data_IF_326445803983
#
_entry.id   IF_326445803983
#
_cell.length_a   1.000
_cell.length_b   1.000
_cell.length_c   1.000
_cell.angle_alpha   90.00
_cell.angle_beta   90.00
_cell.angle_gamma   90.00
#
_symmetry.space_group_name_H-M   'P 1'
#
loop_
_entity.id
_entity.type
_entity.pdbx_description
1 polymer ?
#
# COMPACT_ATOMS: atom_id res chain seq x y z
N UNK A 1 15.89 -12.11 -19.72
CA UNK A 1 14.92 -13.21 -19.22
C UNK A 1 13.85 -12.52 -19.87
N UNK A 2 13.09 -13.93 -20.16
CA UNK A 2 11.20 -12.83 -20.84
C UNK A 2 10.45 -13.88 -19.23
N UNK A 3 9.18 -12.79 -19.39
CA UNK A 3 8.50 -12.43 -18.11
C UNK A 3 7.87 -13.90 -18.04
N UNK A 4 7.24 -14.50 -19.40
CA UNK A 4 6.94 -16.17 -20.02
C UNK A 4 7.69 -16.79 -19.30
N UNK A 5 8.52 -16.89 -18.61
CA UNK A 5 9.75 -18.09 -18.27
C UNK A 5 9.16 -18.33 -16.46
N UNK A 6 8.33 -17.04 -16.11
CA UNK A 6 7.78 -17.08 -14.34
C UNK A 6 6.51 -17.50 -14.81
N UNK A 7 5.77 -17.97 -15.63
CA UNK A 7 4.45 -17.81 -15.57
C UNK A 7 4.10 -19.47 -14.94
N UNK A 8 3.41 -19.40 -14.21
CA UNK A 8 3.01 -20.65 -13.41
C UNK A 8 1.60 -20.62 -12.90
N UNK A 9 1.21 -21.76 -12.62
CA UNK A 9 -0.43 -21.74 -12.48
C UNK A 9 -0.31 -22.07 -10.58
N UNK A 10 -0.68 -21.19 -9.85
CA UNK A 10 -0.61 -20.85 -8.33
C UNK A 10 -2.16 -21.36 -8.25
N UNK A 11 -2.37 -22.32 -7.46
CA UNK A 11 -3.70 -22.54 -7.12
C UNK A 11 -4.12 -21.99 -5.89
N UNK A 12 -5.64 -21.18 -5.74
CA UNK A 12 -5.92 -20.37 -4.71
C UNK A 12 -5.85 -20.90 -3.22
N UNK A 13 -5.73 -22.20 -3.07
CA UNK A 13 -5.48 -22.96 -2.20
C UNK A 13 -4.30 -23.24 -1.10
N UNK A 14 -3.41 -22.63 -2.27
CA UNK A 14 -2.09 -22.26 -1.53
C UNK A 14 -1.66 -21.16 -1.26
N UNK A 15 -2.69 -20.30 -1.23
CA UNK A 15 -2.45 -18.81 -0.60
C UNK A 15 -2.77 -18.60 0.46
N UNK A 16 -2.13 -18.41 1.78
CA UNK A 16 -2.66 -18.12 3.17
C UNK A 16 -3.69 -16.79 3.42
N UNK A 17 -4.81 -17.28 3.72
CA UNK A 17 -5.65 -16.55 4.18
C UNK A 17 -6.10 -16.10 5.60
N UNK A 18 -4.84 -16.02 6.53
CA UNK A 18 -4.59 -15.85 7.78
C UNK A 18 -3.51 -15.56 7.63
N UNK A 19 -2.53 -14.86 8.91
CA UNK A 19 -1.72 -15.02 9.36
C UNK A 19 -1.05 -16.33 10.46
N UNK A 20 0.10 -16.52 10.72
CA UNK A 20 0.30 -17.72 12.04
C UNK A 20 0.19 -17.05 13.32
N UNK A 21 -0.60 -17.75 13.84
CA UNK A 21 -0.45 -17.02 15.40
C UNK A 21 0.81 -15.85 16.05
N UNK A 22 1.98 -16.66 15.84
CA UNK A 22 3.17 -16.13 16.27
C UNK A 22 3.78 -15.67 14.69
N UNK A 23 4.36 -14.80 14.68
CA UNK A 23 4.65 -14.78 13.31
C UNK A 23 6.12 -15.46 12.77
N UNK A 24 6.89 -15.81 14.06
CA UNK A 24 8.50 -16.61 13.87
C UNK A 24 7.57 -18.13 13.61
N UNK A 25 6.47 -18.64 13.69
CA UNK A 25 6.19 -19.56 12.94
C UNK A 25 5.72 -20.07 11.45
N UNK A 26 6.04 -18.24 10.85
CA UNK A 26 5.53 -18.48 9.64
C UNK A 26 6.55 -19.65 8.84
N UNK A 27 6.54 -20.30 8.06
CA UNK A 27 7.12 -21.06 6.58
C UNK A 27 8.35 -20.49 6.31
N UNK A 28 9.37 -20.78 6.09
CA UNK A 28 11.06 -20.54 5.74
C UNK A 28 11.16 -21.66 4.69
N UNK A 29 11.26 -20.75 3.39
CA UNK A 29 11.86 -22.05 2.37
C UNK A 29 13.60 -21.54 2.21
N UNK A 30 14.47 -22.22 2.59
CA UNK A 30 15.79 -22.09 2.63
C UNK A 30 16.20 -22.45 1.14
N UNK A 31 17.12 -22.09 0.35
CA UNK A 31 17.29 -22.68 -1.08
C UNK A 31 18.68 -22.29 -1.06
N UNK A 32 20.09 -23.32 -0.67
CA UNK A 32 21.04 -23.29 -1.16
C UNK A 32 21.55 -22.73 -2.73
N UNK A 33 22.14 -21.78 -2.79
CA UNK A 33 22.37 -21.08 -4.24
C UNK A 33 23.40 -21.55 -4.82
N UNK A 34 24.70 -22.85 -4.87
CA UNK A 34 25.57 -23.07 -4.67
C UNK A 34 24.71 -24.60 -5.50
N UNK A 35 24.48 -25.59 -4.58
CA UNK A 35 23.87 -26.70 -5.03
C UNK A 35 22.47 -26.98 -5.21
N UNK A 36 21.36 -26.09 -5.59
CA UNK A 36 19.80 -25.71 -5.42
C UNK A 36 19.10 -26.48 -4.36
N UNK A 37 19.98 -26.83 -3.54
CA UNK A 37 19.30 -27.99 -2.48
C UNK A 37 18.08 -26.72 -1.58
N UNK A 38 16.74 -27.40 -1.60
CA UNK A 38 15.77 -26.67 -0.87
C UNK A 38 15.43 -27.62 0.56
N UNK A 39 15.27 -26.74 1.49
CA UNK A 39 14.32 -27.29 2.49
C UNK A 39 13.53 -26.02 3.31
N UNK A 40 12.17 -26.85 3.78
CA UNK A 40 11.21 -26.31 4.45
C UNK A 40 11.96 -26.20 6.02
N UNK A 41 11.36 -25.00 6.23
CA UNK A 41 11.85 -24.60 7.93
C UNK A 41 10.78 -23.36 8.78
N UNK A 42 10.74 -23.20 9.42
CA UNK A 42 10.56 -22.11 9.65
C UNK A 42 10.97 -21.05 10.28
N UNK A 43 10.28 -19.57 10.41
CA UNK A 43 11.04 -18.53 10.34
C UNK A 43 11.89 -18.06 11.75
N UNK A 44 11.55 -18.86 12.56
CA UNK A 44 12.61 -19.35 13.93
C UNK A 44 13.86 -19.73 14.05
N UNK A 45 13.78 -20.70 13.01
CA UNK A 45 14.81 -21.34 12.53
C UNK A 45 16.41 -20.49 11.80
N UNK A 46 15.58 -19.28 11.28
CA UNK A 46 16.38 -18.42 10.58
C UNK A 46 17.72 -18.20 11.24
N UNK A 47 17.66 -18.09 12.46
CA UNK A 47 19.10 -17.55 13.31
C UNK A 47 19.94 -18.80 13.34
N UNK A 48 20.27 -19.81 12.70
CA UNK A 48 20.60 -21.07 12.71
C UNK A 48 21.68 -21.00 11.65
N UNK A 49 21.59 -20.15 10.45
CA UNK A 49 21.76 -19.44 9.09
C UNK A 49 23.09 -18.03 9.51
N UNK A 50 23.09 -17.88 10.61
CA UNK A 50 23.94 -16.14 11.20
C UNK A 50 24.50 -16.19 12.27
N UNK A 51 25.98 -15.46 12.28
CA UNK A 51 26.64 -15.31 13.54
C UNK A 51 27.05 -13.89 13.59
N UNK A 52 27.54 -13.68 14.56
CA UNK A 52 28.03 -12.55 15.24
C UNK A 52 28.80 -11.57 13.99
N UNK A 53 29.34 -12.23 13.22
CA UNK A 53 29.54 -11.48 11.92
C UNK A 53 29.00 -10.92 10.70
N UNK A 54 27.59 -11.32 11.00
CA UNK A 54 26.16 -11.17 9.91
C UNK A 54 25.67 -10.14 10.01
N UNK A 55 25.08 -8.80 9.52
CA UNK A 55 24.61 -7.73 9.29
C UNK A 55 23.07 -7.94 8.76
N UNK A 56 22.37 -7.59 9.62
CA UNK A 56 21.17 -7.44 8.68
C UNK A 56 20.76 -6.09 8.59
N UNK A 57 20.25 -5.93 7.20
CA UNK A 57 19.77 -4.56 6.53
C UNK A 57 18.23 -5.05 6.53
N UNK A 58 17.42 -3.91 7.35
CA UNK A 58 16.34 -4.13 7.21
C UNK A 58 15.64 -2.77 6.94
N UNK A 59 14.32 -2.76 6.34
CA UNK A 59 13.71 -1.18 5.90
C UNK A 59 12.62 -1.13 7.22
N UNK A 60 12.64 -0.12 8.31
CA UNK A 60 11.89 0.19 9.37
C UNK A 60 10.62 1.55 8.65
N UNK A 61 11.10 1.81 7.73
CA UNK A 61 9.76 2.16 6.81
C UNK A 61 8.47 2.29 7.33
N UNK A 62 7.44 3.04 8.37
CA UNK A 62 5.98 3.43 8.48
C UNK A 62 4.93 3.06 7.28
N UNK A 63 4.60 2.14 7.01
CA UNK A 63 3.50 2.38 5.99
C UNK A 63 2.11 3.24 6.81
N UNK A 64 1.88 3.94 5.97
CA UNK A 64 0.43 4.90 5.96
C UNK A 64 -0.64 4.20 5.19
N UNK A 65 -1.90 4.49 6.04
CA UNK A 65 -2.66 3.92 5.05
C UNK A 65 -3.33 4.79 3.94
N UNK A 66 -2.39 4.31 2.64
CA UNK A 66 -2.50 5.27 1.67
C UNK A 66 -3.26 5.20 0.08
N UNK A 67 -4.38 4.13 0.75
CA UNK A 67 -5.38 3.77 -0.47
C UNK A 67 -7.08 4.64 0.33
N UNK A 68 -7.20 5.50 -0.24
CA UNK A 68 -8.26 6.09 -0.66
C UNK A 68 -9.64 5.86 -1.19
N UNK A 69 -11.02 5.71 -0.58
CA UNK A 69 -11.98 5.55 -1.86
C UNK A 69 -12.81 6.57 -1.36
N UNK A 70 -13.05 7.30 -2.61
CA UNK A 70 -14.19 8.10 -2.38
C UNK A 70 -15.04 8.46 -3.45
N UNK A 71 -15.52 9.43 -3.72
CA UNK A 71 -16.68 9.76 -5.14
C UNK A 71 -16.10 11.33 -5.63
N UNK A 72 -16.26 11.13 -7.04
CA UNK A 72 -16.65 12.52 -8.29
C UNK A 72 -17.40 13.23 -7.93
N UNK A 73 -17.12 14.60 -7.85
CA UNK A 73 -17.96 15.56 -7.73
C UNK A 73 -19.01 15.69 -8.79
N UNK A 74 -20.03 16.15 -8.98
CA UNK A 74 -21.31 15.70 -9.67
C UNK A 74 -21.86 14.96 -10.13
N UNK A 75 -20.67 13.62 -10.47
CA UNK A 75 -21.12 12.31 -11.43
C UNK A 75 -21.51 11.55 -9.79
N UNK A 76 -21.01 11.45 -8.75
CA UNK A 76 -20.76 10.67 -7.62
C UNK A 76 -20.35 9.29 -8.27
N UNK A 77 -19.57 9.09 -9.00
CA UNK A 77 -18.82 8.17 -9.47
C UNK A 77 -17.51 7.68 -8.50
N UNK A 78 -17.73 6.66 -8.21
CA UNK A 78 -16.52 5.92 -7.00
C UNK A 78 -15.74 5.96 -7.73
N UNK A 79 -14.73 6.11 -6.66
CA UNK A 79 -13.10 6.01 -7.08
C UNK A 79 -12.26 6.01 -6.50
N UNK A 80 -10.82 5.52 -6.65
CA UNK A 80 -9.98 5.05 -5.71
C UNK A 80 -8.96 6.22 -6.08
N UNK A 81 -7.91 6.86 -4.75
CA UNK A 81 -6.85 7.46 -4.93
C UNK A 81 -5.78 6.72 -3.85
N UNK A 82 -5.07 6.43 -4.68
CA UNK A 82 -3.57 5.58 -3.88
C UNK A 82 -2.31 7.09 -3.72
N UNK A 83 -2.18 7.39 -2.40
CA UNK A 83 -0.94 8.57 -2.12
C UNK A 83 0.10 7.96 -2.30
N UNK A 84 0.92 8.60 -2.91
CA UNK A 84 2.37 8.07 -3.38
C UNK A 84 3.17 8.95 -2.55
N UNK A 85 3.53 10.37 -2.78
CA UNK A 85 4.28 11.32 -1.76
C UNK A 85 3.77 12.78 -1.89
N UNK A 86 3.92 13.23 -0.81
CA UNK A 86 3.66 14.76 -0.26
C UNK A 86 4.39 15.61 -0.96
N UNK A 87 3.86 16.13 -2.14
CA UNK A 87 5.20 17.54 -2.60
C UNK A 87 5.07 18.91 -2.17
N UNK A 88 3.93 19.11 -1.58
CA UNK A 88 4.25 20.55 -0.77
C UNK A 88 3.13 20.29 0.30
N UNK A 89 4.00 20.41 1.40
CA UNK A 89 3.35 20.95 3.05
C UNK A 89 2.15 21.50 3.39
N UNK A 90 2.83 22.70 2.99
CA UNK A 90 1.88 23.79 3.07
C UNK A 90 0.78 24.35 2.31
N UNK A 91 0.65 23.55 1.30
CA UNK A 91 -0.36 23.51 0.22
C UNK A 91 -1.25 22.17 0.25
N UNK A 92 -0.52 21.26 0.81
CA UNK A 92 -1.37 19.98 0.96
C UNK A 92 -1.37 19.20 -0.61
N UNK A 93 -0.49 19.61 -1.19
CA UNK A 93 -0.42 18.78 -2.83
C UNK A 93 0.62 17.28 -2.54
N UNK A 94 -0.36 16.52 -3.36
CA UNK A 94 0.30 15.39 -3.38
C UNK A 94 0.23 14.60 -4.75
N UNK A 95 1.32 13.66 -4.86
CA UNK A 95 1.58 12.82 -6.29
C UNK A 95 0.45 11.56 -5.98
N UNK A 96 -0.26 11.04 -6.73
CA UNK A 96 -1.23 10.21 -6.53
C UNK A 96 -1.37 9.52 -7.62
N UNK A 97 -1.93 8.34 -7.40
CA UNK A 97 -2.13 7.52 -8.48
C UNK A 97 -3.78 7.19 -8.71
N UNK A 98 -4.96 7.50 -9.51
CA UNK A 98 -6.13 7.50 -9.30
C UNK A 98 -6.68 6.03 -10.58
N UNK A 99 -8.09 5.85 -9.83
CA UNK A 99 -8.70 4.89 -10.74
C UNK A 99 -10.47 5.19 -10.34
N UNK A 100 -10.84 4.98 -11.23
CA UNK A 100 -11.00 5.41 -13.09
C UNK A 100 -10.15 6.87 -13.60
N UNK A 101 -8.47 6.74 -14.32
CA UNK A 101 -7.84 7.44 -14.51
C UNK A 101 -8.48 8.63 -15.18
N UNK A 102 -9.29 7.64 -16.56
CA UNK A 102 -10.02 8.20 -17.69
C UNK A 102 -10.83 9.25 -16.86
N UNK A 103 -11.83 9.09 -15.61
CA UNK A 103 -13.43 9.85 -15.45
C UNK A 103 -12.43 11.03 -14.38
N UNK A 104 -10.93 11.11 -14.01
CA UNK A 104 -10.84 12.07 -13.28
C UNK A 104 -9.71 13.00 -13.87
N UNK A 105 -10.22 14.31 -14.23
CA UNK A 105 -9.31 15.40 -14.99
C UNK A 105 -9.49 16.62 -13.71
N UNK A 106 -8.02 17.09 -14.38
CA UNK A 106 -7.54 18.57 -13.79
C UNK A 106 -9.33 19.38 -13.35
N UNK A 107 -9.06 19.80 -12.43
CA UNK A 107 -10.49 20.78 -12.00
C UNK A 107 -11.54 20.17 -11.64
N UNK A 108 -11.42 18.58 -11.19
CA UNK A 108 -12.06 17.92 -10.24
C UNK A 108 -12.43 18.07 -8.85
N UNK A 109 -13.42 18.05 -8.30
CA UNK A 109 -13.11 17.32 -6.28
C UNK A 109 -13.83 16.46 -6.31
N UNK A 110 -13.09 15.79 -5.38
CA UNK A 110 -13.15 14.47 -5.61
C UNK A 110 -13.44 14.49 -3.71
N UNK A 111 -14.23 13.81 -3.13
CA UNK A 111 -14.90 13.52 -2.02
C UNK A 111 -14.76 12.73 -1.27
N UNK A 112 -14.11 12.52 -0.16
CA UNK A 112 -13.64 11.37 0.74
C UNK A 112 -14.52 11.10 2.16
N UNK A 113 -14.89 10.11 2.36
CA UNK A 113 -15.60 9.69 3.99
C UNK A 113 -17.11 10.27 3.57
N UNK A 114 -18.08 9.45 4.20
CA UNK A 114 -19.22 9.69 4.25
C UNK A 114 -20.02 10.67 4.10
N UNK A 115 -19.28 11.78 4.28
CA UNK A 115 -19.87 12.55 4.89
C UNK A 115 -18.82 13.65 4.29
N UNK A 116 -18.34 13.48 3.13
CA UNK A 116 -17.05 14.57 2.49
C UNK A 116 -16.61 15.02 3.30
N UNK A 117 -15.71 14.25 4.39
CA UNK A 117 -14.89 15.09 5.58
C UNK A 117 -13.66 15.53 4.65
N UNK A 118 -13.18 14.94 4.05
CA UNK A 118 -12.04 15.51 3.24
C UNK A 118 -12.35 15.80 1.40
N UNK A 119 -12.15 17.01 0.92
CA UNK A 119 -12.07 17.23 0.00
C UNK A 119 -10.89 17.39 -0.32
N UNK A 120 -10.32 16.64 -1.99
CA UNK A 120 -9.02 17.39 -3.00
C UNK A 120 -9.52 17.78 -4.24
N UNK A 121 -8.88 19.02 -4.97
CA UNK A 121 -8.90 18.96 -6.06
C UNK A 121 -7.88 18.50 -6.97
N UNK A 122 -7.96 18.56 -8.28
CA UNK A 122 -7.36 17.85 -9.59
C UNK A 122 -6.39 18.98 -9.83
N UNK A 123 -4.86 18.70 -9.39
CA UNK A 123 -4.52 20.48 -10.16
C UNK A 123 -3.94 19.84 -11.37
N UNK A 124 -3.08 18.59 -11.59
CA UNK A 124 -2.21 17.95 -12.71
C UNK A 124 -2.14 16.66 -12.84
N UNK A 125 -2.05 16.35 -14.25
CA UNK A 125 -1.98 14.81 -14.53
C UNK A 125 -0.21 14.75 -14.82
N UNK A 126 0.02 13.97 -14.16
CA UNK A 126 1.83 13.31 -13.94
C UNK A 126 1.58 12.00 -14.80
N UNK A 127 0.80 11.18 -15.32
CA UNK A 127 1.23 10.16 -15.75
C UNK A 127 -0.17 9.67 -16.46
N UNK A 128 -0.54 8.22 -17.45
CA UNK A 128 -1.51 7.81 -17.55
C UNK A 128 -2.40 7.86 -15.86
N UNK A 129 -2.34 7.13 -15.34
CA UNK A 129 -3.35 6.85 -13.92
C UNK A 129 -2.53 8.41 -13.03
N UNK A 130 -1.24 8.68 -13.02
CA UNK A 130 -0.69 9.80 -12.08
C UNK A 130 -1.77 11.01 -12.19
N UNK A 131 -2.06 11.72 -11.06
CA UNK A 131 -2.64 13.36 -10.69
C UNK A 131 -1.68 13.73 -9.30
N UNK A 132 -2.04 15.26 -9.86
CA UNK A 132 -1.45 16.26 -8.60
C UNK A 132 -2.81 16.81 -8.14
N UNK A 133 -2.99 16.15 -6.64
CA UNK A 133 -3.97 16.66 -6.21
C UNK A 133 -3.41 17.19 -4.61
N UNK A 134 -4.58 18.25 -4.73
CA UNK A 134 -4.27 19.46 -3.33
C UNK A 134 -5.44 19.53 -2.35
N UNK A 135 -5.26 18.54 -1.29
CA UNK A 135 -6.40 18.38 -0.42
C UNK A 135 -6.81 20.09 0.28
N UNK A 136 -8.53 20.23 0.54
CA UNK A 136 -8.74 21.58 1.10
C UNK A 136 -9.08 21.01 2.77
N UNK A 137 -7.76 21.70 3.01
CA UNK A 137 -8.34 21.37 4.54
C UNK A 137 -7.92 22.84 5.26
N UNK A 138 -8.62 22.87 6.22
CA UNK A 138 -8.44 24.19 6.98
C UNK A 138 -7.80 24.08 8.23
N UNK A 139 -7.23 22.70 8.73
CA UNK A 139 -7.03 22.18 10.17
C UNK A 139 -5.14 22.41 9.95
N UNK A 140 -4.82 22.08 11.10
CA UNK A 140 -3.31 21.96 11.18
C UNK A 140 -2.53 20.88 10.66
N UNK A 141 -1.65 20.74 10.61
CA UNK A 141 -0.90 19.25 9.79
C UNK A 141 -1.20 18.27 10.50
N UNK A 142 -0.98 17.81 12.17
CA UNK A 142 -1.73 16.92 12.73
C UNK A 142 -2.95 16.16 12.55
N UNK A 143 -4.02 17.50 12.69
CA UNK A 143 -5.23 16.93 12.05
C UNK A 143 -5.58 16.19 10.67
N UNK A 144 -4.98 17.01 10.33
CA UNK A 144 -5.22 16.22 8.24
C UNK A 144 -4.31 14.72 7.98
N UNK A 145 -3.26 14.79 9.23
CA UNK A 145 -2.54 13.43 9.20
C UNK A 145 -3.96 12.27 9.81
N UNK A 146 -4.36 12.66 11.15
CA UNK A 146 -5.63 11.82 11.76
C UNK A 146 -6.84 11.67 10.44
N UNK A 147 -6.75 12.73 9.76
CA UNK A 147 -8.11 12.54 9.04
C UNK A 147 -7.41 11.12 7.37
N UNK A 148 -6.29 11.71 7.24
CA UNK A 148 -5.96 10.57 6.42
C UNK A 148 -5.62 9.18 6.62
N UNK A 149 -5.51 8.72 8.24
CA UNK A 149 -5.15 7.39 9.23
C UNK A 149 -6.68 7.28 8.92
N UNK A 150 -7.97 8.24 9.30
CA UNK A 150 -9.29 8.11 9.35
C UNK A 150 -9.21 7.05 8.33
N UNK A 151 -9.64 7.78 7.11
CA UNK A 151 -10.25 7.74 5.78
C UNK A 151 -9.45 6.47 4.79
N UNK A 152 -8.15 6.48 5.38
CA UNK A 152 -7.18 5.62 4.20
C UNK A 152 -7.30 3.93 4.78
N UNK A 153 -7.06 3.28 3.61
CA UNK A 153 -6.48 1.61 3.78
C UNK A 153 -5.14 1.53 3.43
N UNK A 154 -4.86 0.34 4.76
CA UNK A 154 -3.75 0.14 4.44
C UNK A 154 -3.55 -0.70 3.05
N UNK A 155 -2.77 -0.42 1.74
CA UNK A 155 -2.42 -1.25 0.53
C UNK A 155 -2.23 -2.64 0.73
N UNK A 156 -3.09 -3.38 0.67
CA UNK A 156 -2.36 -4.39 0.48
C UNK A 156 -2.63 -5.28 -1.06
N UNK A 157 -1.95 -6.08 -1.46
CA UNK A 157 -2.36 -6.66 -2.75
C UNK A 157 -3.77 -7.16 -2.68
N UNK A 158 -4.08 -6.53 -4.13
CA UNK A 158 -6.06 -7.39 -4.16
C UNK A 158 -6.12 -8.91 -3.86
N UNK A 159 -5.36 -9.89 -4.04
CA UNK A 159 -4.80 -11.21 -3.54
C UNK A 159 -4.96 -11.35 -2.48
N UNK A 160 -3.94 -10.60 -1.50
CA UNK A 160 -4.46 -10.60 0.35
C UNK A 160 -5.80 -10.32 0.77
N UNK A 161 -6.62 -11.59 1.06
CA UNK A 161 -7.86 -11.04 1.92
C UNK A 161 -7.46 -10.77 3.21
N UNK A 162 -6.21 -10.54 3.86
CA UNK A 162 -5.77 -10.44 5.17
C UNK A 162 -5.52 -8.87 4.98
N UNK A 163 -7.55 -8.48 5.45
CA UNK A 163 -7.50 -6.93 6.28
C UNK A 163 -7.20 -6.95 7.60
N UNK A 164 -5.66 -6.88 8.27
CA UNK A 164 -5.87 -6.69 9.07
C UNK A 164 -4.97 -5.23 9.28
N UNK A 165 -5.22 -4.59 10.30
CA UNK A 165 -4.61 -3.44 10.43
C UNK A 165 -3.38 -3.70 11.22
N UNK A 166 -3.03 -4.92 11.50
CA UNK A 166 -1.75 -5.43 12.54
C UNK A 166 -0.24 -5.64 11.05
N UNK A 167 -0.89 -5.87 9.91
CA UNK A 167 0.41 -5.82 9.05
C UNK A 167 1.11 -4.91 8.98
N UNK A 168 0.74 -3.56 9.21
CA UNK A 168 1.34 -2.18 9.14
C UNK A 168 1.99 -1.68 10.14
N UNK A 169 1.73 -2.39 11.43
CA UNK A 169 1.83 -1.92 12.65
C UNK A 169 3.12 -1.94 13.15
N UNK A 170 4.20 -3.28 12.78
CA UNK A 170 5.32 -3.74 13.16
C UNK A 170 6.24 -3.17 12.57
#
# INVERSE_FOLDING_TARGET
>A
MKLSQFRYDLPLNLIAQYPTKRREDSRLMVVNRQNGHMENRHFSDLLEYYDDKDVFVVNNTKVFPARMYGRKEKTGAKIEVFLLRELNKPNRLWDVIVDPARKIRVGNKLYFGENEELVAEVIDNTTSRGRTIRFLWEGDDEGFKKMLEFLGETPLPKYCLLYTSDAADD
#
